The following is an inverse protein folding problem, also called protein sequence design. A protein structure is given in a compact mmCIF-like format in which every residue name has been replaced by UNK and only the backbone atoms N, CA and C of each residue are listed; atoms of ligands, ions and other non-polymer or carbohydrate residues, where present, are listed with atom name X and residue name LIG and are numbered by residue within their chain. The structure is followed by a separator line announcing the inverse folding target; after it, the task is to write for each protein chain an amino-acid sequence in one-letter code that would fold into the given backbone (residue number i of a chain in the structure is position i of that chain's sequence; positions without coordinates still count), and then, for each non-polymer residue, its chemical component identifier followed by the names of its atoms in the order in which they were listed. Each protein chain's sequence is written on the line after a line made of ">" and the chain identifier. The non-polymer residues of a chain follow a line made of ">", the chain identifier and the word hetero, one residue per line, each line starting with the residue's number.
data_IF_432510375664
#
_entry.id   IF_432510375664
#
_cell.length_a   1.000
_cell.length_b   1.000
_cell.length_c   1.000
_cell.angle_alpha   90.00
_cell.angle_beta   90.00
_cell.angle_gamma   90.00
#
_symmetry.space_group_name_H-M   'P 1'
#
loop_
_entity.id
_entity.type
_entity.pdbx_description
1 polymer ?
#
# COMPACT_ATOMS: atom_id res chain seq x y z
N UNK A 1 17.53 -10.59 -37.28
CA UNK A 1 16.72 -9.09 -36.23
C UNK A 1 16.45 -9.36 -34.91
N UNK A 2 17.23 -7.89 -34.19
CA UNK A 2 17.75 -7.48 -32.88
C UNK A 2 16.66 -7.66 -31.97
N UNK A 3 15.40 -7.41 -32.63
CA UNK A 3 14.63 -7.74 -31.28
C UNK A 3 14.26 -8.63 -30.71
N UNK A 4 14.57 -10.16 -31.24
CA UNK A 4 13.81 -11.36 -30.27
C UNK A 4 14.65 -10.87 -29.02
N UNK A 5 15.89 -10.87 -28.65
CA UNK A 5 17.00 -10.84 -27.47
C UNK A 5 15.83 -9.62 -26.52
N UNK A 6 15.65 -8.40 -27.21
CA UNK A 6 15.41 -6.87 -26.46
C UNK A 6 14.06 -7.59 -26.20
N UNK A 7 12.88 -8.18 -26.81
CA UNK A 7 11.31 -8.82 -26.32
C UNK A 7 11.76 -9.44 -25.65
N UNK A 8 12.24 -10.50 -25.50
CA UNK A 8 12.82 -11.45 -23.82
C UNK A 8 13.01 -10.68 -23.20
N UNK A 9 14.06 -9.75 -23.07
CA UNK A 9 14.25 -9.19 -21.81
C UNK A 9 13.38 -8.25 -21.36
N UNK A 10 12.43 -7.65 -22.28
CA UNK A 10 11.38 -6.52 -21.58
C UNK A 10 10.18 -7.74 -21.07
N UNK A 11 10.10 -8.73 -21.58
CA UNK A 11 8.65 -9.11 -20.89
C UNK A 11 9.55 -9.79 -19.77
N UNK A 12 10.80 -10.34 -19.45
CA UNK A 12 11.20 -10.85 -18.28
C UNK A 12 11.03 -9.95 -17.32
N UNK A 13 11.42 -8.32 -17.55
CA UNK A 13 11.74 -7.32 -16.40
C UNK A 13 10.18 -7.21 -16.21
N UNK A 14 8.93 -7.18 -17.18
CA UNK A 14 7.70 -6.98 -16.90
C UNK A 14 6.90 -8.05 -15.86
N UNK A 15 7.69 -9.23 -15.91
CA UNK A 15 7.08 -9.87 -14.99
C UNK A 15 7.47 -10.11 -14.14
N UNK A 16 8.85 -9.43 -13.81
CA UNK A 16 9.20 -9.24 -12.31
C UNK A 16 8.56 -7.50 -11.49
N UNK A 17 8.48 -7.10 -12.42
CA UNK A 17 8.27 -6.34 -12.06
C UNK A 17 6.46 -6.32 -11.18
N UNK A 18 6.15 -7.18 -12.19
CA UNK A 18 4.31 -7.89 -11.99
C UNK A 18 4.17 -8.47 -10.38
N UNK A 19 5.18 -8.85 -10.00
CA UNK A 19 5.37 -9.85 -9.13
C UNK A 19 5.82 -8.67 -8.19
N UNK A 20 6.78 -8.07 -8.25
CA UNK A 20 6.99 -7.29 -6.94
C UNK A 20 5.75 -6.08 -6.86
N UNK A 21 5.25 -5.84 -8.01
CA UNK A 21 4.11 -5.18 -7.56
C UNK A 21 3.19 -5.29 -6.65
N UNK A 22 2.56 -7.06 -6.93
CA UNK A 22 1.80 -7.86 -6.42
C UNK A 22 1.57 -8.02 -4.96
N UNK A 23 3.01 -8.24 -4.64
CA UNK A 23 4.18 -8.30 -3.81
C UNK A 23 3.40 -7.13 -2.53
N UNK A 24 3.95 -6.26 -3.28
CA UNK A 24 3.45 -4.71 -2.59
C UNK A 24 2.28 -3.95 -2.14
N UNK A 25 1.45 -4.65 -3.24
CA UNK A 25 -0.15 -4.18 -3.41
C UNK A 25 -0.46 -5.07 -1.94
N UNK A 26 0.17 -6.49 -1.80
CA UNK A 26 -0.38 -7.37 -0.82
C UNK A 26 -0.25 -6.63 0.45
N UNK A 27 0.91 -6.62 0.30
CA UNK A 27 1.67 -5.65 1.85
C UNK A 27 0.52 -4.84 2.07
N UNK A 28 0.30 -4.01 1.21
CA UNK A 28 -0.36 -2.51 1.41
C UNK A 28 -1.69 -3.18 1.99
N UNK A 29 -2.35 -4.08 1.44
CA UNK A 29 -3.84 -4.37 1.69
C UNK A 29 -3.68 -4.85 2.86
N UNK A 30 -2.39 -5.61 3.57
CA UNK A 30 -2.42 -6.49 4.55
C UNK A 30 -2.73 -5.40 5.77
N UNK A 31 -1.27 -4.60 5.46
CA UNK A 31 -1.52 -3.15 6.64
C UNK A 31 -3.22 -2.90 6.46
N UNK A 32 -3.69 -2.09 5.87
CA UNK A 32 -5.10 -1.02 5.61
C UNK A 32 -5.79 -2.60 6.73
N UNK A 33 -5.90 -3.94 5.98
CA UNK A 33 -6.98 -4.74 7.25
C UNK A 33 -6.50 -4.97 8.35
N UNK A 34 -5.21 -5.10 8.82
CA UNK A 34 -4.88 -4.57 10.13
C UNK A 34 -5.26 -3.29 10.87
N UNK A 35 -5.07 -2.36 10.14
CA UNK A 35 -5.60 -0.85 10.40
C UNK A 35 -6.86 -1.11 10.94
N UNK A 36 -7.96 -1.80 10.21
CA UNK A 36 -9.49 -1.55 10.10
C UNK A 36 -9.48 -2.18 11.23
N UNK A 37 -9.22 -3.65 11.46
CA UNK A 37 -9.33 -4.73 12.49
C UNK A 37 -8.91 -3.47 13.64
N UNK A 38 -7.92 -2.91 14.09
CA UNK A 38 -7.55 -2.01 15.16
C UNK A 38 -8.56 -1.18 15.50
N UNK A 39 -9.25 -0.24 14.24
CA UNK A 39 -10.08 0.09 13.72
C UNK A 39 -11.30 -0.02 15.07
N UNK A 40 -11.90 -1.16 14.29
CA UNK A 40 -12.90 -2.38 15.01
C UNK A 40 -12.75 -2.39 16.25
N UNK A 41 -11.62 -3.05 16.75
CA UNK A 41 -11.43 -3.11 18.09
C UNK A 41 -11.55 -1.88 19.26
N UNK A 42 -11.22 -0.54 18.77
CA UNK A 42 -11.82 0.48 18.88
C UNK A 42 -10.46 0.73 19.96
N UNK A 43 -9.32 0.03 19.98
CA UNK A 43 -7.78 0.39 21.03
C UNK A 43 -7.28 1.26 20.57
N UNK A 44 -7.45 2.53 20.87
CA UNK A 44 -6.44 3.67 20.65
C UNK A 44 -5.00 3.33 20.35
N UNK A 45 -4.43 2.48 21.29
CA UNK A 45 -3.10 2.24 21.31
C UNK A 45 -2.69 1.35 20.05
N UNK A 46 -2.77 0.51 19.48
CA UNK A 46 -3.58 -0.32 18.53
C UNK A 46 -2.80 0.89 17.63
N UNK A 47 -4.20 1.26 17.48
CA UNK A 47 -4.63 2.42 15.87
C UNK A 47 -3.25 3.27 16.18
N UNK A 48 -2.97 3.55 17.27
CA UNK A 48 -1.78 4.81 17.25
C UNK A 48 -0.52 4.46 16.82
N UNK A 49 -0.16 2.95 17.05
CA UNK A 49 0.92 2.47 16.77
C UNK A 49 0.86 1.89 15.26
N UNK A 50 -0.50 1.38 14.40
CA UNK A 50 -0.63 1.05 13.24
C UNK A 50 -0.70 2.04 12.22
N UNK A 51 -1.13 3.20 12.61
CA UNK A 51 -1.66 4.27 11.25
C UNK A 51 -0.09 4.87 11.01
N UNK A 52 0.64 5.35 12.26
CA UNK A 52 2.12 5.92 11.20
C UNK A 52 2.40 4.86 10.09
N UNK A 53 2.86 3.51 10.57
CA UNK A 53 2.91 2.19 9.63
C UNK A 53 2.40 2.47 8.77
N UNK A 54 1.19 2.65 8.66
CA UNK A 54 0.11 2.09 7.13
C UNK A 54 0.67 3.35 6.46
N UNK A 55 0.89 4.61 7.21
CA UNK A 55 1.16 5.82 6.24
C UNK A 55 2.22 6.03 5.38
N UNK A 56 3.20 5.29 6.42
CA UNK A 56 4.47 5.22 5.81
C UNK A 56 4.33 4.19 4.34
N UNK A 57 3.75 2.87 4.59
CA UNK A 57 3.80 1.81 3.66
C UNK A 57 3.06 2.29 2.20
N UNK A 58 2.07 3.51 2.57
CA UNK A 58 1.08 4.05 1.35
C UNK A 58 1.98 4.97 0.73
N UNK A 59 2.70 5.65 1.45
CA UNK A 59 3.76 6.80 0.66
C UNK A 59 4.72 6.11 -0.07
N UNK A 60 5.57 4.85 0.70
CA UNK A 60 6.50 4.37 -0.30
C UNK A 60 5.82 3.71 -1.56
N UNK A 61 4.69 2.85 -1.85
CA UNK A 61 3.94 2.36 -2.60
C UNK A 61 3.43 3.02 -3.84
N UNK A 62 3.02 4.85 -3.60
CA UNK A 62 3.02 5.90 -4.39
C UNK A 62 4.49 6.34 -4.74
N UNK A 63 5.89 6.02 -4.35
CA UNK A 63 7.37 6.66 -4.96
C UNK A 63 7.39 5.10 -5.65
N UNK A 64 7.00 3.64 -5.35
CA UNK A 64 7.25 2.47 -6.07
C UNK A 64 6.11 2.20 -7.60
N UNK A 65 5.36 3.43 -7.39
CA UNK A 65 4.57 3.33 -8.64
C UNK A 65 3.63 2.67 -8.41
N UNK A 66 3.51 1.23 -7.11
CA UNK A 66 2.36 0.29 -6.92
C UNK A 66 1.23 0.80 -6.53
N UNK A 67 0.72 2.06 -6.05
CA UNK A 67 -0.46 3.20 -6.14
C UNK A 67 -0.60 4.39 -6.52
N UNK A 68 -1.53 4.84 -7.28
CA UNK A 68 -1.83 6.34 -7.61
C UNK A 68 -1.82 7.22 -6.49
N UNK A 69 -1.04 8.64 -7.10
CA UNK A 69 -1.23 9.37 -5.97
C UNK A 69 -2.41 9.93 -5.27
N UNK A 70 -3.90 9.86 -5.91
CA UNK A 70 -5.02 9.91 -5.98
C UNK A 70 -5.75 9.05 -5.16
N UNK A 71 -5.15 7.24 -5.65
CA UNK A 71 -5.76 6.47 -4.60
C UNK A 71 -5.01 6.59 -3.04
N UNK A 72 -3.77 6.70 -2.65
CA UNK A 72 -3.13 6.94 -2.06
C UNK A 72 -3.31 8.18 -0.61
N UNK A 73 -4.26 9.28 -1.60
CA UNK A 73 -4.82 10.44 -0.41
C UNK A 73 -5.82 10.08 -0.27
N UNK A 74 -6.76 9.19 -0.64
CA UNK A 74 -8.11 8.49 -0.25
C UNK A 74 -8.17 7.81 0.86
N UNK A 75 -7.04 7.13 0.65
CA UNK A 75 -6.36 5.88 1.50
C UNK A 75 -6.29 7.00 3.36
N UNK A 76 -5.02 7.30 2.54
CA UNK A 76 -4.68 8.46 4.08
C UNK A 76 -5.91 9.42 4.81
N UNK A 77 -6.38 9.83 3.74
CA UNK A 77 -7.46 10.69 3.76
C UNK A 77 -8.65 9.75 4.76
N UNK A 78 -8.86 8.72 4.61
CA UNK A 78 -9.81 7.85 5.07
C UNK A 78 -9.66 7.47 6.94
N UNK A 79 -8.55 6.73 6.71
CA UNK A 79 -8.34 6.08 7.45
C UNK A 79 -8.23 6.97 8.37
N UNK A 80 -7.18 8.60 8.33
CA UNK A 80 -7.13 9.46 9.16
C UNK A 80 -8.36 9.51 10.11
N UNK A 81 -9.11 10.00 9.04
CA UNK A 81 -10.65 10.52 9.37
C UNK A 81 -10.77 9.39 10.46
N UNK A 82 -11.30 7.76 10.38
CA UNK A 82 -11.92 6.60 11.14
C UNK A 82 -11.06 7.00 12.23
N UNK A 83 -9.58 6.69 12.44
CA UNK A 83 -8.63 6.94 13.65
C UNK A 83 -9.10 8.15 14.37
N UNK A 84 -8.99 9.43 13.89
CA UNK A 84 -9.42 10.48 14.52
C UNK A 84 -10.70 10.03 15.77
N UNK A 85 -11.99 9.65 14.72
CA UNK A 85 -13.26 9.29 15.34
C UNK A 85 -13.04 8.23 16.09
N UNK A 86 -12.03 6.86 16.52
CA UNK A 86 -12.55 5.99 17.05
C UNK A 86 -11.36 6.64 18.56
N UNK A 87 -11.02 7.91 18.45
CA UNK A 87 -9.79 7.87 19.42
C UNK A 87 -10.80 8.73 20.35
N UNK A 88 -11.74 9.48 19.74
CA UNK A 88 -13.25 10.33 20.80
C UNK A 88 -13.76 9.11 21.74
#
# INVERSE_FOLDING_TARGET
>A
MPNHKSAEKRVRQNEKRRAINRSNRTKVRGFIKKLRGALDSGSKQEIDQILPEVISVIDKSVQKGVLHANAAARYKSRLTVRANQASK
#
